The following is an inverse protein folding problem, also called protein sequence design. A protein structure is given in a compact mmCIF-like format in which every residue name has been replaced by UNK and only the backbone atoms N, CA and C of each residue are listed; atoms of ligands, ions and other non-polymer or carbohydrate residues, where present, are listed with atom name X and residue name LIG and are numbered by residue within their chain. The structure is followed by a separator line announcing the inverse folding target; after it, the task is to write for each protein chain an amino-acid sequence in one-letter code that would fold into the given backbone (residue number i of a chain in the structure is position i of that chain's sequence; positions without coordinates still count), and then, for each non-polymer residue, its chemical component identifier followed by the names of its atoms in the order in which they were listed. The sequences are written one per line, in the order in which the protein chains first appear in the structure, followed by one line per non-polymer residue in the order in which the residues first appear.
data_IF_458579989771
#
_entry.id   IF_458579989771
#
_cell.length_a   1.000
_cell.length_b   1.000
_cell.length_c   1.000
_cell.angle_alpha   90.00
_cell.angle_beta   90.00
_cell.angle_gamma   90.00
#
_symmetry.space_group_name_H-M   'P 1'
#
loop_
_entity.id
_entity.type
_entity.pdbx_description
1 polymer ?
#
# COMPACT_ATOMS: atom_id res chain seq x y z
N UNK A 1 -13.58 1.62 31.28
CA UNK A 1 -13.79 0.15 29.98
C UNK A 1 -14.27 1.46 28.93
N UNK A 2 -13.40 0.79 27.82
CA UNK A 2 -13.84 1.28 26.49
C UNK A 2 -13.91 -0.38 25.80
N UNK A 3 -14.92 0.41 25.04
CA UNK A 3 -15.25 -0.86 23.71
C UNK A 3 -14.13 -1.01 22.81
N UNK A 4 -13.88 -1.68 22.36
CA UNK A 4 -12.90 -1.92 20.66
C UNK A 4 -13.10 -2.54 20.07
N UNK A 5 -13.31 -2.06 18.69
CA UNK A 5 -13.61 -3.20 17.41
C UNK A 5 -12.18 -3.78 16.96
N UNK A 6 -12.19 -4.86 17.53
CA UNK A 6 -11.09 -5.55 17.09
C UNK A 6 -11.25 -7.30 16.34
N UNK A 7 -9.78 -7.45 15.80
CA UNK A 7 -10.17 -8.90 15.21
C UNK A 7 -9.91 -9.96 16.20
N UNK A 8 -10.80 -10.57 16.36
CA UNK A 8 -10.52 -12.59 17.03
C UNK A 8 -10.47 -13.50 16.13
N UNK A 9 -9.53 -14.59 16.14
CA UNK A 9 -8.77 -15.24 15.63
C UNK A 9 -9.72 -16.57 15.77
N UNK A 10 -9.80 -16.63 14.23
CA UNK A 10 -11.02 -18.15 13.97
C UNK A 10 -10.02 -19.22 13.05
N UNK A 11 -10.78 -20.19 12.58
CA UNK A 11 -9.97 -20.93 11.88
C UNK A 11 -8.59 -22.05 12.14
N UNK A 12 -8.20 -22.33 11.74
CA UNK A 12 -7.27 -23.90 11.84
C UNK A 12 -5.68 -23.43 11.83
N UNK A 13 -5.14 -24.05 12.25
CA UNK A 13 -3.27 -23.95 12.30
C UNK A 13 -2.87 -23.67 10.50
N UNK A 14 -2.07 -22.65 10.40
CA UNK A 14 -1.79 -22.29 9.02
C UNK A 14 -2.95 -21.89 8.15
N UNK A 15 -4.19 -21.81 8.81
CA UNK A 15 -4.76 -20.54 7.84
C UNK A 15 -6.08 -20.43 8.94
N UNK A 16 -5.88 -18.71 8.58
CA UNK A 16 -6.47 -18.20 9.32
C UNK A 16 -7.44 -17.27 8.84
N UNK A 17 -8.49 -16.80 10.13
CA UNK A 17 -9.86 -16.73 9.76
C UNK A 17 -9.82 -15.76 11.07
N UNK A 18 -10.50 -14.26 10.42
CA UNK A 18 -10.81 -13.27 11.09
C UNK A 18 -12.19 -13.04 11.66
N UNK A 19 -12.76 -12.82 12.66
CA UNK A 19 -14.01 -12.02 12.50
C UNK A 19 -13.91 -10.56 13.46
N UNK A 20 -14.35 -9.62 12.57
CA UNK A 20 -14.47 -7.90 13.96
C UNK A 20 -15.78 -8.21 14.15
N UNK A 21 -15.25 -8.02 15.85
CA UNK A 21 -16.01 -7.72 16.69
C UNK A 21 -16.16 -6.37 17.54
N UNK A 22 -16.88 -6.05 18.00
CA UNK A 22 -17.29 -5.40 19.07
C UNK A 22 -17.09 -6.15 20.41
N UNK A 23 -15.44 -5.50 21.04
CA UNK A 23 -16.10 -6.05 22.60
C UNK A 23 -15.16 -5.40 23.89
N UNK A 24 -15.27 -5.91 24.67
CA UNK A 24 -14.32 -4.82 26.05
C UNK A 24 -13.28 -4.70 26.01
N UNK A 25 -12.02 -4.03 25.91
CA UNK A 25 -10.97 -4.03 26.17
C UNK A 25 -10.77 -5.32 26.62
N UNK A 26 -11.03 -5.19 28.30
CA UNK A 26 -10.40 -6.51 29.34
C UNK A 26 -10.57 -7.38 28.89
N UNK A 27 -11.64 -7.65 27.54
CA UNK A 27 -12.24 -9.38 27.36
C UNK A 27 -11.18 -10.00 26.88
N UNK A 28 -11.15 -11.49 26.94
CA UNK A 28 -9.95 -12.34 26.33
C UNK A 28 -10.31 -11.89 24.50
N UNK A 29 -9.32 -11.98 24.02
CA UNK A 29 -9.34 -11.96 22.40
C UNK A 29 -10.69 -13.03 21.73
N UNK A 30 -10.75 -13.96 21.99
CA UNK A 30 -11.52 -14.96 21.61
C UNK A 30 -12.99 -15.45 22.85
N UNK A 31 -13.32 -13.92 23.36
CA UNK A 31 -14.03 -14.71 24.90
C UNK A 31 -15.41 -13.87 23.99
N UNK A 32 -15.72 -13.02 25.09
CA UNK A 32 -16.96 -12.80 25.34
C UNK A 32 -17.16 -11.64 24.55
N UNK A 33 -18.13 -11.24 23.83
CA UNK A 33 -18.18 -10.37 22.94
C UNK A 33 -19.80 -9.45 23.13
N UNK A 34 -20.21 -8.27 22.31
CA UNK A 34 -20.74 -7.56 22.41
C UNK A 34 -21.56 -7.60 21.24
N UNK A 35 -20.79 -7.67 19.80
CA UNK A 35 -21.85 -7.43 18.50
C UNK A 35 -20.90 -8.17 17.63
N UNK A 36 -20.91 -9.04 16.99
CA UNK A 36 -20.02 -9.42 15.63
C UNK A 36 -20.49 -9.07 14.29
N UNK A 37 -19.52 -7.89 13.91
CA UNK A 37 -19.68 -6.92 13.16
C UNK A 37 -19.36 -7.28 11.47
N UNK A 38 -18.95 -8.25 11.18
CA UNK A 38 -18.27 -8.87 9.97
C UNK A 38 -16.99 -9.82 10.42
N UNK A 39 -16.44 -10.32 9.06
CA UNK A 39 -15.33 -10.93 8.59
C UNK A 39 -14.45 -10.11 7.91
N UNK A 40 -12.94 -11.12 8.22
CA UNK A 40 -11.64 -10.52 7.28
C UNK A 40 -11.09 -11.89 6.65
N UNK A 41 -10.90 -12.11 5.82
CA UNK A 41 -9.89 -13.05 5.13
C UNK A 41 -8.99 -12.54 4.94
N UNK A 42 -7.62 -13.34 4.98
CA UNK A 42 -6.73 -12.68 5.05
C UNK A 42 -5.69 -13.47 3.49
N UNK A 43 -6.21 -14.54 3.48
CA UNK A 43 -5.92 -15.90 2.26
C UNK A 43 -6.35 -15.43 1.21
N UNK A 44 -5.35 -14.84 0.23
CA UNK A 44 -6.30 -14.68 -1.35
C UNK A 44 -7.21 -15.62 -1.69
N UNK A 45 -8.22 -15.45 -2.16
CA UNK A 45 -8.89 -16.50 -3.30
C UNK A 45 -8.78 -17.05 -4.07
N UNK A 46 -9.03 -17.39 -5.62
CA UNK A 46 -8.65 -17.73 -6.69
C UNK A 46 -8.22 -16.55 -7.18
N UNK A 47 -9.34 -15.58 -7.32
CA UNK A 47 -9.06 -14.19 -7.54
C UNK A 47 -8.33 -13.49 -7.38
N UNK A 48 -6.85 -13.77 -6.26
CA UNK A 48 -6.37 -12.67 -5.85
C UNK A 48 -6.40 -11.60 -4.59
N UNK A 49 -7.70 -11.56 -4.69
CA UNK A 49 -8.51 -10.32 -4.05
C UNK A 49 -8.36 -11.29 -2.33
N UNK A 50 -8.16 -10.46 -1.20
CA UNK A 50 -8.60 -10.67 0.18
C UNK A 50 -10.27 -10.28 0.61
N UNK A 51 -10.69 -10.87 0.74
CA UNK A 51 -12.12 -10.83 1.04
C UNK A 51 -12.39 -10.77 2.59
N UNK A 52 -13.22 -9.30 2.43
CA UNK A 52 -13.73 -8.84 3.44
C UNK A 52 -15.38 -8.71 3.64
N UNK A 53 -16.59 -8.91 4.66
CA UNK A 53 -17.39 -8.25 4.71
C UNK A 53 -18.05 -7.34 5.92
N UNK A 54 -18.40 -6.41 6.02
CA UNK A 54 -18.81 -5.51 7.42
C UNK A 54 -20.07 -5.37 7.17
N UNK A 55 -20.81 -5.29 8.56
CA UNK A 55 -22.33 -4.09 8.33
C UNK A 55 -21.64 -3.00 8.80
N UNK A 56 -22.07 -2.15 7.49
CA UNK A 56 -21.68 -0.96 7.55
C UNK A 56 -22.62 -0.15 9.01
N UNK A 57 -23.92 -0.36 8.86
CA UNK A 57 -24.99 0.51 10.17
C UNK A 57 -24.11 0.21 10.94
N UNK A 58 -24.15 -1.30 11.25
CA UNK A 58 -23.76 -1.27 13.02
C UNK A 58 -21.75 -0.67 13.28
N UNK A 59 -21.03 -0.78 12.33
CA UNK A 59 -19.88 0.13 12.19
C UNK A 59 -20.08 0.98 12.63
N UNK A 60 -21.33 1.77 12.05
CA UNK A 60 -20.62 3.55 12.03
C UNK A 60 -21.70 3.64 13.12
N UNK A 61 -22.75 2.81 13.55
CA UNK A 61 -23.08 3.47 15.12
C UNK A 61 -22.47 2.86 16.39
N UNK A 62 -21.09 1.98 16.44
CA UNK A 62 -20.17 1.68 17.34
C UNK A 62 -19.06 2.72 17.16
N UNK A 63 -18.76 3.31 16.23
CA UNK A 63 -18.11 4.55 15.92
C UNK A 63 -18.48 5.83 16.49
N UNK A 64 -20.23 6.32 16.15
CA UNK A 64 -20.37 6.76 16.73
C UNK A 64 -20.92 7.16 18.19
N UNK A 65 -20.44 6.24 18.77
CA UNK A 65 -20.86 5.70 20.29
C UNK A 65 -19.28 5.72 21.08
N UNK A 66 -18.45 5.62 19.96
CA UNK A 66 -17.12 6.23 20.41
C UNK A 66 -15.97 4.87 20.98
N UNK A 67 -16.77 3.81 19.68
CA UNK A 67 -16.05 2.98 20.23
C UNK A 67 -14.26 2.95 19.43
N UNK A 68 -13.53 2.49 19.99
CA UNK A 68 -12.29 2.57 19.59
C UNK A 68 -11.63 1.27 18.33
N UNK A 69 -10.98 2.04 17.82
CA UNK A 69 -10.58 0.68 16.75
C UNK A 69 -9.24 0.15 16.40
N UNK A 70 -8.96 -0.84 16.38
CA UNK A 70 -7.23 -1.30 16.65
C UNK A 70 -6.88 -0.60 14.94
N UNK A 71 -5.58 -0.66 14.96
CA UNK A 71 -4.55 -0.68 13.92
C UNK A 71 -4.82 -1.68 12.64
N UNK A 72 -5.10 -2.84 13.01
CA UNK A 72 -5.63 -3.86 11.48
C UNK A 72 -7.02 -3.68 11.36
N UNK A 73 -7.96 -3.10 12.43
CA UNK A 73 -9.34 -3.11 12.13
C UNK A 73 -9.77 -1.58 11.37
N UNK A 74 -8.32 -0.31 11.89
CA UNK A 74 -8.45 0.35 10.95
C UNK A 74 -8.42 0.59 9.40
N UNK A 75 -7.44 0.09 9.34
CA UNK A 75 -6.62 -0.45 7.99
C UNK A 75 -8.12 -0.99 7.52
N UNK A 76 -8.60 -2.09 7.60
CA UNK A 76 -9.56 -2.69 6.96
C UNK A 76 -10.96 -1.79 6.61
N UNK A 77 -11.18 -0.70 7.80
CA UNK A 77 -12.36 -0.04 7.80
C UNK A 77 -12.08 1.34 6.88
N UNK A 78 -10.68 1.55 6.26
CA UNK A 78 -9.76 2.83 5.47
C UNK A 78 -10.51 1.60 3.93
N UNK A 79 -9.88 0.97 3.89
CA UNK A 79 -9.88 -0.03 2.79
C UNK A 79 -12.00 -0.13 2.27
N UNK A 80 -12.77 -0.11 3.15
CA UNK A 80 -13.49 -0.36 2.77
C UNK A 80 -14.43 1.49 2.88
N UNK A 81 -13.99 2.17 2.52
CA UNK A 81 -14.21 3.28 2.77
C UNK A 81 -14.81 4.32 3.60
N UNK A 82 -14.91 3.75 4.65
CA UNK A 82 -15.79 4.02 6.05
C UNK A 82 -14.79 5.07 7.01
N UNK A 83 -13.28 4.70 7.18
CA UNK A 83 -12.27 5.77 8.05
C UNK A 83 -11.52 6.24 7.26
N UNK A 84 -11.18 7.72 7.16
CA UNK A 84 -9.78 8.16 6.33
C UNK A 84 -8.54 7.11 6.75
N UNK A 85 -7.39 7.48 5.61
CA UNK A 85 -6.09 6.76 6.15
C UNK A 85 -5.38 7.02 7.78
N UNK A 86 -5.48 5.83 8.03
CA UNK A 86 -4.44 6.26 9.39
C UNK A 86 -3.01 6.56 9.35
N UNK A 87 -2.42 7.64 9.84
CA UNK A 87 -1.43 8.26 10.31
C UNK A 87 -0.28 7.64 9.53
N UNK A 88 0.25 6.15 10.10
CA UNK A 88 0.70 5.87 9.64
C UNK A 88 1.39 5.15 7.89
N UNK A 89 -0.31 5.31 7.44
CA UNK A 89 -0.51 4.93 6.01
C UNK A 89 -0.42 6.41 5.09
N UNK A 90 -0.87 7.44 5.81
CA UNK A 90 -0.83 8.65 5.11
C UNK A 90 0.61 9.48 5.22
N UNK A 91 1.33 8.95 6.38
CA UNK A 91 2.99 9.27 5.99
C UNK A 91 3.58 8.30 4.97
N UNK A 92 4.32 9.19 4.26
CA UNK A 92 5.42 8.25 3.40
C UNK A 92 6.54 7.66 4.62
N UNK A 93 7.33 6.51 3.93
CA UNK A 93 7.82 5.96 4.18
C UNK A 93 9.39 6.76 4.60
N UNK A 94 9.49 7.45 5.82
CA UNK A 94 11.22 7.71 6.50
C UNK A 94 12.10 7.47 5.07
N UNK A 95 11.85 6.65 4.61
CA UNK A 95 13.33 6.96 3.13
C UNK A 95 13.28 6.85 2.02
N UNK A 96 11.60 7.40 1.50
CA UNK A 96 11.31 7.85 0.26
C UNK A 96 11.18 6.12 -0.45
N UNK A 97 10.50 6.03 -1.51
CA UNK A 97 10.03 5.33 -2.45
C UNK A 97 10.86 4.29 -2.54
N UNK A 98 11.24 2.96 -2.30
CA UNK A 98 11.47 1.61 -2.78
C UNK A 98 12.08 1.90 -3.77
N UNK A 99 14.08 1.78 -4.28
CA UNK A 99 14.88 1.50 -5.34
C UNK A 99 14.62 0.33 -6.16
N UNK A 100 13.67 0.50 -7.16
CA UNK A 100 12.99 -0.81 -7.54
C UNK A 100 13.90 -0.86 -9.15
N UNK A 101 15.33 -0.07 -8.83
CA UNK A 101 16.62 -0.64 -9.98
C UNK A 101 16.89 -2.04 -10.40
N UNK A 102 16.82 -2.43 -11.42
CA UNK A 102 17.15 -3.93 -11.43
C UNK A 102 19.26 -4.28 -10.88
N UNK A 103 19.23 -4.51 -9.82
CA UNK A 103 20.41 -5.05 -9.28
C UNK A 103 21.66 -5.81 -10.34
N UNK A 104 22.62 -5.54 -10.77
CA UNK A 104 23.46 -6.60 -11.35
C UNK A 104 23.97 -7.18 -10.80
N UNK A 105 23.65 -8.96 -11.25
CA UNK A 105 24.19 -10.07 -10.42
C UNK A 105 25.57 -10.02 -10.08
N UNK A 106 26.80 -9.25 -10.89
CA UNK A 106 28.31 -9.71 -10.59
C UNK A 106 29.00 -8.73 -10.01
N UNK A 107 27.88 -7.24 -9.90
CA UNK A 107 28.73 -6.06 -9.28
C UNK A 107 28.46 -5.71 -8.27
N UNK A 108 26.70 -6.15 -7.24
CA UNK A 108 25.39 -5.58 -6.86
C UNK A 108 25.10 -4.45 -6.29
N UNK A 109 25.68 -3.46 -7.42
CA UNK A 109 25.12 -2.27 -7.85
C UNK A 109 24.05 -1.81 -8.70
N UNK A 110 23.35 -1.33 -8.48
CA UNK A 110 22.33 -0.46 -9.32
C UNK A 110 22.50 -0.21 -10.56
N UNK A 111 21.92 -0.99 -11.24
CA UNK A 111 21.98 0.26 -12.76
C UNK A 111 20.98 0.92 -13.01
N UNK A 112 22.01 2.27 -13.18
CA UNK A 112 20.94 3.50 -14.00
C UNK A 112 20.38 3.20 -15.66
N UNK A 113 19.25 3.00 -16.04
CA UNK A 113 19.42 3.43 -16.96
C UNK A 113 19.92 4.49 -17.39
N UNK A 114 21.06 4.43 -18.27
CA UNK A 114 22.08 5.52 -18.43
C UNK A 114 21.04 6.81 -19.81
N UNK A 115 20.45 7.80 -19.60
CA UNK A 115 20.02 8.71 -20.44
C UNK A 115 20.22 8.57 -21.58
N UNK A 116 20.52 8.45 -23.12
CA UNK A 116 20.90 8.13 -23.59
C UNK A 116 22.37 9.26 -24.16
N UNK A 117 23.29 9.23 -24.41
CA UNK A 117 24.14 10.38 -24.47
C UNK A 117 24.58 10.76 -25.93
N UNK A 118 23.86 10.11 -27.26
CA UNK A 118 24.34 10.37 -28.23
C UNK A 118 23.32 11.56 -28.93
N UNK A 119 23.40 12.55 -27.82
CA UNK A 119 22.86 13.99 -28.59
C UNK A 119 23.73 14.64 -29.12
N UNK A 120 23.73 14.45 -30.35
CA UNK A 120 24.54 14.81 -31.44
C UNK A 120 25.71 16.43 -30.92
N UNK A 121 26.58 16.72 -31.19
CA UNK A 121 27.55 17.81 -31.33
C UNK A 121 28.60 17.23 -32.63
N UNK A 122 28.53 17.75 -33.46
CA UNK A 122 29.35 17.71 -34.86
C UNK A 122 30.68 18.28 -35.26
N UNK A 123 31.98 17.17 -35.25
CA UNK A 123 33.24 17.98 -36.03
C UNK A 123 33.55 16.44 -37.29
N UNK A 124 34.04 16.49 -38.01
CA UNK A 124 34.73 17.61 -39.12
C UNK A 124 34.85 17.04 -39.76
N UNK A 125 35.10 18.17 -41.41
CA UNK A 125 35.70 17.61 -42.64
C UNK A 125 35.79 19.19 -43.38
N UNK A 126 37.26 20.03 -43.51
CA UNK A 126 38.09 20.61 -44.28
C UNK A 126 37.66 21.14 -45.45
N UNK A 127 37.86 22.66 -45.55
CA UNK A 127 38.87 23.28 -46.54
C UNK A 127 39.06 22.55 -47.77
N UNK A 128 38.92 22.62 -49.09
CA UNK A 128 39.13 23.83 -49.85
C UNK A 128 38.48 23.94 -51.33
N UNK A 129 38.75 24.59 -51.63
CA UNK A 129 39.29 25.95 -53.07
C UNK A 129 38.09 26.87 -53.89
N UNK A 130 38.99 27.64 -53.71
CA UNK A 130 38.96 29.44 -54.78
C UNK A 130 37.73 28.41 -56.24
N UNK A 131 36.91 29.47 -56.53
CA UNK A 131 37.33 29.80 -58.04
C UNK A 131 36.41 31.30 -58.51
N UNK A 132 36.76 32.25 -58.73
CA UNK A 132 36.22 33.56 -59.51
C UNK A 132 35.67 33.37 -60.70
N UNK A 133 34.48 34.35 -60.43
CA UNK A 133 33.96 35.13 -62.04
C UNK A 133 32.78 35.83 -61.40
N UNK A 134 32.90 36.90 -61.64
CA UNK A 134 31.57 38.02 -63.01
C UNK A 134 30.16 38.54 -62.37
N UNK A 135 30.33 39.65 -61.82
CA UNK A 135 29.16 40.56 -62.28
C UNK A 135 28.94 40.22 -63.68
N UNK A 136 27.34 40.10 -63.53
CA UNK A 136 26.73 41.40 -64.30
C UNK A 136 25.17 41.17 -64.10
#
# INVERSE_FOLDING_TARGET
MVVRLRLSRFGCKNKPFYRVMAADSRSPRDGKHLEVLGYYNPLPGQDGGKRMGLNFDRVKYWLSVGAQPSDPVQRILFRAGVLPPPPMLAMERKGGPRDTRPVDPLSGKYTNPKKPADAAAPSETTETDENDSSSA
#
